data_IF_403157294637
#
_entry.id   IF_403157294637
#
_cell.length_a   1.000
_cell.length_b   1.000
_cell.length_c   1.000
_cell.angle_alpha   90.00
_cell.angle_beta   90.00
_cell.angle_gamma   90.00
#
_symmetry.space_group_name_H-M   'P 1'
#
loop_
_entity.id
_entity.type
_entity.pdbx_description
1 polymer ?
#
# COMPACT_ATOMS: atom_id res chain seq x y z
N UNK A 1 -39.54 -16.70 -5.37
CA UNK A 1 -39.19 -17.33 -3.77
C UNK A 1 -37.65 -16.52 -4.01
N UNK A 2 -37.76 -16.27 -2.66
CA UNK A 2 -37.10 -15.24 -1.60
C UNK A 2 -35.67 -15.69 -1.42
N UNK A 3 -34.67 -15.70 -1.84
CA UNK A 3 -33.59 -16.33 -1.71
C UNK A 3 -33.04 -15.38 -0.12
N UNK A 4 -32.97 -16.37 1.05
CA UNK A 4 -32.43 -15.23 2.39
C UNK A 4 -30.86 -14.75 2.00
N UNK A 5 -29.92 -13.79 1.57
CA UNK A 5 -28.64 -13.27 2.17
C UNK A 5 -28.92 -14.25 3.45
N UNK A 6 -27.62 -14.87 3.71
CA UNK A 6 -26.73 -15.70 4.72
C UNK A 6 -25.78 -14.09 4.74
N UNK A 7 -25.85 -14.05 6.28
CA UNK A 7 -25.15 -12.71 6.67
C UNK A 7 -23.61 -13.45 7.51
N UNK A 8 -22.60 -12.19 6.73
CA UNK A 8 -21.74 -12.38 6.68
C UNK A 8 -20.67 -13.08 8.42
N UNK A 9 -20.41 -14.41 8.34
CA UNK A 9 -19.97 -14.98 9.83
C UNK A 9 -18.49 -13.76 10.54
N UNK A 10 -18.81 -13.31 11.77
CA UNK A 10 -18.19 -12.72 12.24
C UNK A 10 -16.85 -13.37 12.39
N UNK A 11 -15.58 -12.65 12.08
CA UNK A 11 -14.44 -13.39 12.20
C UNK A 11 -14.17 -13.24 13.50
N UNK A 12 -13.99 -14.12 14.57
CA UNK A 12 -13.03 -13.24 16.01
C UNK A 12 -12.07 -12.73 15.90
N UNK A 13 -12.35 -11.32 16.33
CA UNK A 13 -11.22 -11.28 16.61
C UNK A 13 -9.98 -11.48 17.17
N UNK A 14 -8.72 -11.69 16.55
CA UNK A 14 -7.69 -12.14 17.40
C UNK A 14 -7.56 -11.98 18.66
N UNK A 15 -7.62 -12.76 19.55
CA UNK A 15 -7.31 -12.74 20.76
C UNK A 15 -5.19 -11.83 20.81
N UNK A 16 -5.54 -10.48 21.41
CA UNK A 16 -4.31 -9.95 21.55
C UNK A 16 -3.45 -11.35 23.03
N UNK A 17 -3.11 -11.56 22.29
CA UNK A 17 -2.03 -12.51 23.55
C UNK A 17 -1.26 -11.77 24.29
N UNK A 18 -1.14 -11.85 25.45
CA UNK A 18 -0.79 -11.14 26.94
C UNK A 18 1.06 -10.65 26.15
N UNK A 19 1.51 -9.58 25.97
CA UNK A 19 3.20 -9.28 25.71
C UNK A 19 3.66 -10.17 26.97
N UNK A 20 3.32 -10.47 28.26
CA UNK A 20 3.47 -10.61 29.17
C UNK A 20 4.19 -12.19 29.17
N UNK A 21 3.81 -13.36 28.44
CA UNK A 21 4.41 -14.28 27.67
C UNK A 21 5.64 -14.31 26.84
N UNK A 22 5.99 -13.93 26.33
CA UNK A 22 7.66 -13.27 25.48
C UNK A 22 8.60 -13.40 26.44
N UNK A 23 9.04 -14.69 26.50
CA UNK A 23 10.73 -15.05 27.45
C UNK A 23 11.87 -14.29 27.35
N UNK A 24 12.32 -14.81 25.88
CA UNK A 24 13.37 -14.34 25.10
C UNK A 24 13.13 -13.26 24.40
N UNK A 25 14.31 -12.30 23.69
CA UNK A 25 14.34 -11.51 23.01
C UNK A 25 13.61 -11.66 21.66
N UNK A 26 14.08 -12.80 20.87
CA UNK A 26 13.43 -13.39 19.86
C UNK A 26 11.92 -13.83 19.94
N UNK A 27 11.19 -14.06 20.96
CA UNK A 27 9.89 -14.22 20.98
C UNK A 27 8.93 -13.03 21.34
N UNK A 28 9.77 -11.91 21.56
CA UNK A 28 9.45 -10.40 21.61
C UNK A 28 9.54 -10.02 20.15
N UNK A 29 10.09 -10.32 19.81
CA UNK A 29 10.64 -10.11 18.23
C UNK A 29 9.27 -10.50 17.10
N UNK A 30 9.09 -12.10 17.75
CA UNK A 30 8.08 -12.26 16.70
C UNK A 30 6.99 -12.15 17.27
N UNK A 31 6.65 -11.89 18.25
CA UNK A 31 5.40 -11.16 18.55
C UNK A 31 4.73 -9.76 18.51
N UNK A 32 6.23 -9.37 17.92
CA UNK A 32 6.05 -8.09 16.91
C UNK A 32 5.43 -8.25 15.80
N UNK A 33 6.14 -8.80 15.46
CA UNK A 33 6.38 -9.05 13.72
C UNK A 33 4.80 -9.58 13.46
N UNK A 34 4.41 -10.89 14.47
CA UNK A 34 3.08 -11.83 14.23
C UNK A 34 1.88 -10.81 14.39
N UNK A 35 1.85 -9.93 14.85
CA UNK A 35 0.68 -8.92 15.70
C UNK A 35 0.41 -7.64 14.76
N UNK A 36 1.23 -7.73 13.64
CA UNK A 36 1.39 -6.43 12.81
C UNK A 36 0.87 -6.39 11.51
N UNK A 37 -0.16 -5.31 11.17
CA UNK A 37 -0.77 -5.31 9.86
C UNK A 37 0.25 -5.55 9.15
N UNK A 38 0.89 -4.43 9.22
CA UNK A 38 2.49 -4.03 7.97
C UNK A 38 3.31 -4.82 8.21
N UNK A 39 4.64 -4.83 7.23
CA UNK A 39 5.73 -4.94 7.45
C UNK A 39 6.43 -4.10 8.32
N UNK A 40 7.44 -4.71 9.42
CA UNK A 40 7.70 -3.70 10.60
C UNK A 40 9.24 -3.06 10.49
N UNK A 41 9.56 -2.44 10.27
CA UNK A 41 11.48 -2.11 10.63
C UNK A 41 11.55 -2.16 11.57
N UNK A 42 13.17 -2.04 11.12
CA UNK A 42 14.07 -1.80 11.88
C UNK A 42 13.78 -1.11 13.94
N UNK A 43 13.37 0.57 13.46
CA UNK A 43 13.39 1.74 13.99
C UNK A 43 12.31 0.79 14.63
N UNK A 44 10.69 0.73 14.20
CA UNK A 44 9.87 0.46 15.05
C UNK A 44 9.68 -0.66 15.67
N UNK A 45 10.23 -2.37 15.18
CA UNK A 45 10.84 -3.04 16.05
C UNK A 45 11.04 -2.66 17.33
N UNK A 46 12.46 -2.27 17.47
CA UNK A 46 12.90 -1.49 18.66
C UNK A 46 11.88 -0.79 19.10
N UNK A 47 11.45 0.57 18.87
CA UNK A 47 10.28 0.94 19.62
C UNK A 47 9.51 0.74 20.23
N UNK A 48 8.83 -0.40 19.43
CA UNK A 48 7.98 -1.73 20.44
C UNK A 48 8.46 -2.70 21.39
N UNK A 49 9.81 -2.85 21.34
CA UNK A 49 10.60 -3.52 22.58
C UNK A 49 10.66 -2.82 23.48
N UNK A 50 10.99 -1.75 23.21
CA UNK A 50 10.93 -0.37 24.64
C UNK A 50 9.11 -0.37 25.12
N UNK A 51 8.16 0.31 24.57
CA UNK A 51 7.06 0.68 25.12
C UNK A 51 6.30 -0.75 25.04
N UNK A 52 6.26 -1.62 24.81
CA UNK A 52 5.85 -2.83 24.75
C UNK A 52 5.93 -3.76 25.96
N UNK A 53 7.45 -3.96 26.31
CA UNK A 53 8.56 -4.76 27.36
C UNK A 53 9.37 -4.39 28.14
N UNK A 54 8.98 -2.77 27.93
CA UNK A 54 9.58 -1.79 29.08
C UNK A 54 11.54 -2.42 29.08
N UNK A 55 12.21 -2.38 27.74
CA UNK A 55 12.96 -2.22 27.52
C UNK A 55 13.99 -1.02 27.32
N UNK A 56 15.20 -0.90 28.11
CA UNK A 56 15.81 0.17 28.32
C UNK A 56 16.50 0.39 26.69
N UNK A 57 16.22 1.59 26.13
CA UNK A 57 17.53 2.18 25.55
C UNK A 57 18.75 2.14 25.41
N UNK A 58 19.94 1.32 24.64
CA UNK A 58 20.82 1.15 24.55
C UNK A 58 21.69 1.01 23.48
N UNK A 59 22.73 0.85 23.48
CA UNK A 59 23.69 0.30 22.36
C UNK A 59 24.25 -1.07 22.08
N UNK A 60 24.16 -1.63 23.09
CA UNK A 60 23.89 -3.52 23.75
C UNK A 60 22.63 -3.84 23.09
N UNK A 61 21.33 -3.28 23.90
CA UNK A 61 20.38 -3.88 22.88
C UNK A 61 19.66 -3.36 21.61
N UNK A 62 20.39 -2.42 21.34
CA UNK A 62 20.81 -2.33 19.61
C UNK A 62 21.30 -3.42 18.63
N UNK A 63 22.28 -3.78 19.30
CA UNK A 63 23.32 -4.55 18.72
C UNK A 63 22.52 -6.33 19.11
N UNK A 64 21.78 -6.32 20.48
CA UNK A 64 21.52 -7.61 20.77
C UNK A 64 20.14 -7.78 19.54
N UNK A 65 19.22 -6.78 19.43
CA UNK A 65 18.43 -6.93 18.60
C UNK A 65 18.51 -6.67 16.78
N UNK A 66 19.95 -6.42 16.81
CA UNK A 66 20.19 -6.88 15.21
C UNK A 66 20.64 -8.32 15.09
N UNK A 67 21.59 -8.88 16.08
CA UNK A 67 21.81 -10.04 15.93
C UNK A 67 20.48 -11.37 16.19
N UNK A 68 19.78 -11.08 17.28
CA UNK A 68 18.47 -12.00 17.32
C UNK A 68 17.98 -11.84 15.87
N UNK A 69 17.88 -10.87 15.32
CA UNK A 69 17.13 -10.70 14.04
C UNK A 69 17.39 -11.55 12.75
N UNK A 70 19.09 -11.11 12.94
CA UNK A 70 20.14 -12.38 12.19
C UNK A 70 19.88 -13.56 12.25
N UNK A 71 20.15 -13.86 13.66
CA UNK A 71 19.63 -15.36 13.52
C UNK A 71 18.15 -16.05 13.56
N UNK A 72 17.00 -15.13 13.10
CA UNK A 72 15.57 -15.54 13.09
C UNK A 72 16.06 -15.88 11.72
N UNK A 73 16.66 -15.02 10.49
CA UNK A 73 16.59 -15.20 9.06
C UNK A 73 17.54 -16.52 9.24
N UNK A 74 18.76 -16.54 9.63
CA UNK A 74 19.19 -17.62 9.30
C UNK A 74 18.53 -19.15 9.74
N UNK A 75 17.54 -19.47 10.96
CA UNK A 75 16.98 -20.09 11.36
C UNK A 75 15.53 -20.61 10.10
N UNK A 76 15.94 -20.32 9.51
CA UNK A 76 14.45 -20.99 8.17
C UNK A 76 13.16 -20.41 8.64
N UNK A 77 12.46 -20.27 9.52
CA UNK A 77 11.23 -20.35 10.04
C UNK A 77 10.38 -19.90 8.98
N UNK A 78 9.62 -20.59 9.59
CA UNK A 78 7.98 -19.92 8.92
C UNK A 78 7.44 -18.97 9.55
N UNK A 79 6.90 -19.21 10.56
CA UNK A 79 6.43 -17.68 11.36
C UNK A 79 7.17 -16.44 11.40
N UNK A 80 8.47 -16.28 11.00
CA UNK A 80 9.29 -15.03 10.30
C UNK A 80 10.06 -14.92 9.48
N UNK A 81 9.83 -13.96 8.70
CA UNK A 81 10.59 -13.67 7.46
C UNK A 81 10.58 -11.80 7.28
N UNK A 82 11.48 -11.81 6.15
CA UNK A 82 12.18 -10.20 5.90
C UNK A 82 12.06 -9.97 4.03
N UNK A 83 11.52 -8.78 4.16
CA UNK A 83 11.24 -8.04 3.03
C UNK A 83 11.53 -6.63 2.68
N UNK A 84 12.77 -7.08 1.95
CA UNK A 84 13.53 -5.45 2.02
C UNK A 84 13.93 -5.18 3.06
N UNK A 85 14.13 -3.94 4.04
CA UNK A 85 14.43 -3.65 4.77
C UNK A 85 13.79 -3.71 6.38
N UNK A 86 12.52 -4.85 5.91
CA UNK A 86 11.50 -4.76 7.28
C UNK A 86 10.96 -6.01 7.39
N UNK A 87 10.36 -6.54 8.78
CA UNK A 87 10.15 -8.08 9.08
C UNK A 87 8.71 -8.29 8.77
N UNK A 88 8.14 -9.33 8.88
CA UNK A 88 6.85 -10.10 9.00
C UNK A 88 6.73 -11.44 9.74
N UNK A 89 6.01 -11.51 10.25
CA UNK A 89 5.76 -13.13 11.50
C UNK A 89 5.15 -14.31 10.11
N UNK A 90 5.50 -13.85 8.89
CA UNK A 90 5.91 -15.22 8.27
C UNK A 90 4.51 -14.88 7.13
N UNK A 91 4.84 -16.10 6.31
CA UNK A 91 3.78 -15.52 4.58
C UNK A 91 2.18 -15.93 4.65
N UNK A 92 1.78 -16.44 5.83
CA UNK A 92 0.36 -16.00 5.87
C UNK A 92 -0.03 -15.08 7.24
N UNK A 93 1.18 -13.93 7.40
CA UNK A 93 0.61 -13.11 8.43
C UNK A 93 0.28 -12.02 7.15
N UNK A 94 -1.09 -11.09 7.84
CA UNK A 94 -1.35 -10.20 7.14
C UNK A 94 -0.67 -9.12 6.79
N UNK A 95 0.36 -8.99 7.18
CA UNK A 95 1.44 -7.67 6.94
C UNK A 95 2.42 -8.53 5.92
N UNK A 96 2.23 -9.71 5.65
CA UNK A 96 3.04 -10.07 4.30
C UNK A 96 2.05 -10.09 3.10
N UNK A 97 0.66 -10.70 4.02
CA UNK A 97 -0.15 -11.03 2.02
C UNK A 97 -0.81 -9.52 2.10
N UNK A 98 -0.59 -8.70 3.33
CA UNK A 98 -0.74 -6.84 2.41
C UNK A 98 -0.01 -6.57 1.48
N UNK A 99 1.76 -6.76 1.61
CA UNK A 99 2.82 -6.65 0.51
C UNK A 99 2.55 -6.95 -0.10
N UNK A 100 2.36 -8.04 -0.48
CA UNK A 100 2.08 -8.90 -1.34
C UNK A 100 0.96 -8.78 -2.62
N UNK A 101 -0.09 -8.34 -1.97
CA UNK A 101 -1.51 -7.71 -2.32
C UNK A 101 -1.16 -6.41 -3.24
N UNK A 102 -0.01 -5.08 -2.51
CA UNK A 102 0.50 -4.13 -3.35
C UNK A 102 1.08 -3.92 -4.33
N UNK A 103 2.45 -5.12 -4.16
CA UNK A 103 3.47 -5.66 -4.92
C UNK A 103 2.85 -6.20 -6.51
N UNK A 104 1.35 -6.93 -6.19
CA UNK A 104 1.01 -7.18 -7.56
C UNK A 104 -0.24 -6.13 -7.88
N UNK A 105 -0.63 -5.48 -7.19
CA UNK A 105 -1.12 -4.33 -7.72
C UNK A 105 -0.48 -3.05 -8.48
N UNK A 106 0.81 -2.98 -7.70
CA UNK A 106 1.76 -2.44 -8.59
C UNK A 106 2.19 -2.89 -9.80
N UNK A 107 2.13 -4.40 -9.86
CA UNK A 107 3.02 -5.11 -11.21
C UNK A 107 1.82 -4.88 -12.41
N UNK A 108 0.41 -4.75 -11.90
CA UNK A 108 -0.70 -4.57 -12.69
C UNK A 108 -0.54 -3.39 -13.66
N UNK A 109 -0.69 -2.40 -12.19
CA UNK A 109 -0.78 -0.65 -12.71
C UNK A 109 0.77 -0.53 -14.06
N UNK A 110 1.85 -1.40 -13.13
CA UNK A 110 3.23 -1.24 -14.56
C UNK A 110 2.71 -1.72 -15.64
N UNK A 111 2.30 -2.82 -15.60
CA UNK A 111 1.59 -3.61 -17.27
C UNK A 111 0.96 -3.10 -18.02
N UNK A 112 -0.31 -2.05 -17.10
CA UNK A 112 -1.00 -1.73 -17.74
C UNK A 112 -0.51 0.11 -18.34
N UNK A 113 0.12 0.44 -17.46
CA UNK A 113 1.15 1.83 -18.11
C UNK A 113 1.72 0.96 -19.80
N UNK A 114 2.41 0.27 -19.83
CA UNK A 114 3.23 -0.91 -20.29
C UNK A 114 2.76 -0.81 -21.34
N UNK A 115 1.58 -1.33 -21.49
CA UNK A 115 0.55 -1.20 -22.48
C UNK A 115 -0.12 -0.45 -22.93
N UNK A 116 0.44 0.89 -22.40
CA UNK A 116 -0.63 2.43 -23.16
C UNK A 116 -1.91 2.59 -22.53
N UNK A 117 -2.37 1.25 -21.38
CA UNK A 117 -3.19 1.93 -20.82
C UNK A 117 -3.72 2.66 -19.85
N UNK A 118 -5.30 3.88 -19.74
CA UNK A 118 -4.81 4.77 -19.17
C UNK A 118 -6.16 4.61 -18.34
N UNK A 119 -5.75 5.07 -16.83
CA UNK A 119 -6.77 4.77 -15.86
C UNK A 119 -7.94 5.84 -15.89
N UNK A 120 -9.21 5.39 -16.41
CA UNK A 120 -10.44 6.47 -16.45
C UNK A 120 -10.39 6.99 -15.23
N UNK A 121 -10.94 8.39 -14.44
CA UNK A 121 -11.21 9.04 -13.33
C UNK A 121 -13.14 9.12 -13.28
N UNK A 122 -13.29 8.07 -14.52
CA UNK A 122 -14.76 8.27 -14.17
C UNK A 122 -15.07 7.23 -13.12
N UNK A 123 -14.68 5.56 -13.89
CA UNK A 123 -15.12 3.96 -14.09
C UNK A 123 -14.00 3.40 -13.61
N UNK A 124 -12.30 4.30 -12.91
CA UNK A 124 -11.32 3.58 -12.29
C UNK A 124 -11.27 2.17 -13.32
N UNK A 125 -11.60 2.23 -14.31
CA UNK A 125 -10.96 0.97 -14.74
C UNK A 125 -9.76 1.34 -15.89
N UNK A 126 -8.46 0.37 -16.12
CA UNK A 126 -7.58 0.80 -17.13
C UNK A 126 -8.19 0.24 -18.38
N UNK A 127 -7.96 1.24 -19.53
CA UNK A 127 -8.82 0.54 -20.69
C UNK A 127 -7.70 1.47 -21.77
N UNK A 128 -7.92 0.80 -23.23
CA UNK A 128 -7.68 2.10 -24.27
C UNK A 128 -8.12 2.96 -24.17
N UNK A 129 -7.98 3.88 -24.80
CA UNK A 129 -8.38 5.23 -24.94
C UNK A 129 -8.27 5.89 -26.27
N UNK A 130 -9.31 6.29 -26.62
CA UNK A 130 -9.23 6.93 -28.12
C UNK A 130 -8.98 8.53 -27.97
N UNK A 131 -7.49 8.83 -28.43
CA UNK A 131 -6.83 9.98 -28.59
C UNK A 131 -7.99 10.72 -29.77
N UNK A 132 -8.34 12.19 -29.06
CA UNK A 132 -9.12 13.20 -29.59
C UNK A 132 -8.59 14.62 -29.91
N UNK A 133 -7.65 14.87 -28.59
CA UNK A 133 -6.99 16.29 -28.97
C UNK A 133 -5.88 16.39 -28.25
N UNK A 134 -4.85 17.36 -28.73
CA UNK A 134 -3.70 17.47 -27.25
C UNK A 134 -3.84 18.99 -27.52
N UNK A 135 -3.46 19.35 -25.94
CA UNK A 135 -3.23 21.00 -25.40
C UNK A 135 -1.70 20.99 -25.17
N UNK A 136 -1.27 21.53 -26.71
CA UNK A 136 -0.09 21.95 -26.72
C UNK A 136 0.99 23.08 -25.59
N UNK A 137 -0.54 24.04 -25.15
CA UNK A 137 0.39 24.99 -24.23
C UNK A 137 0.16 24.19 -22.86
N UNK A 138 -0.78 22.76 -22.46
CA UNK A 138 -0.54 22.65 -21.24
C UNK A 138 0.13 21.00 -21.01
N UNK A 139 0.92 20.42 -22.65
CA UNK A 139 1.29 19.19 -22.58
C UNK A 139 0.28 17.92 -22.13
N UNK A 140 -1.08 18.18 -21.98
CA UNK A 140 -1.74 17.21 -21.89
C UNK A 140 -2.69 16.50 -22.78
N UNK A 141 -3.61 15.57 -22.90
CA UNK A 141 -4.69 14.93 -24.09
C UNK A 141 -5.38 14.81 -23.69
N UNK A 142 -6.59 15.04 -24.47
CA UNK A 142 -7.55 14.53 -24.13
C UNK A 142 -8.01 13.13 -24.51
N UNK A 143 -8.67 12.64 -24.23
CA UNK A 143 -9.08 11.19 -24.41
C UNK A 143 -10.44 10.52 -24.08
N UNK A 144 -10.86 9.44 -24.89
CA UNK A 144 -12.11 9.43 -24.46
C UNK A 144 -11.81 7.49 -23.53
N UNK A 145 -12.28 7.15 -22.73
CA UNK A 145 -12.75 6.16 -22.05
C UNK A 145 -13.66 5.31 -22.91
N UNK A 146 -13.34 3.76 -23.76
CA UNK A 146 -13.90 2.76 -24.52
C UNK A 146 -14.26 2.69 -23.49
N UNK A 147 -14.50 1.93 -21.98
CA UNK A 147 -15.29 1.10 -21.50
C UNK A 147 -16.64 2.23 -20.84
N UNK A 148 -16.64 3.60 -20.36
CA UNK A 148 -17.55 4.29 -19.86
C UNK A 148 -18.22 5.43 -21.03
N UNK A 149 -17.33 5.21 -21.82
CA UNK A 149 -17.74 6.34 -23.72
C UNK A 149 -17.55 7.70 -22.25
N UNK A 150 -17.30 8.24 -21.46
CA UNK A 150 -17.13 9.48 -20.95
C UNK A 150 -15.58 10.36 -21.29
N UNK A 151 -15.20 11.44 -21.31
CA UNK A 151 -14.45 12.42 -22.03
C UNK A 151 -13.38 12.88 -20.47
N UNK A 152 -11.76 12.92 -20.42
CA UNK A 152 -11.17 13.21 -19.82
C UNK A 152 -9.87 13.66 -19.99
N UNK A 153 -9.08 13.97 -19.37
CA UNK A 153 -7.81 14.63 -19.49
C UNK A 153 -6.56 13.92 -18.91
N UNK A 154 -5.65 13.46 -19.53
CA UNK A 154 -4.48 13.16 -19.39
C UNK A 154 -3.05 14.15 -19.15
N UNK A 155 -2.21 13.85 -18.50
CA UNK A 155 -1.38 15.01 -18.25
C UNK A 155 0.36 14.20 -18.24
N UNK A 156 1.41 15.21 -19.23
CA UNK A 156 2.99 14.82 -19.21
C UNK A 156 3.37 14.29 -17.82
N UNK A 157 3.16 14.99 -16.46
CA UNK A 157 3.69 14.72 -15.06
C UNK A 157 3.35 13.41 -14.38
N UNK A 158 2.01 13.14 -15.23
CA UNK A 158 1.44 11.29 -14.62
C UNK A 158 2.39 10.60 -15.80
N UNK A 159 2.79 11.09 -16.64
CA UNK A 159 3.12 10.36 -17.75
C UNK A 159 2.03 9.69 -18.61
N UNK A 160 0.83 10.29 -18.60
CA UNK A 160 -0.31 10.21 -19.38
C UNK A 160 -0.94 9.17 -19.10
N UNK A 161 -0.68 8.77 -17.99
CA UNK A 161 -1.28 7.13 -17.17
C UNK A 161 -2.69 7.13 -16.91
N UNK A 162 -2.97 8.29 -16.39
CA UNK A 162 -4.24 8.98 -15.35
C UNK A 162 -5.01 9.75 -16.29
N UNK A 163 -6.09 9.65 -15.81
CA UNK A 163 -7.80 10.31 -16.40
C UNK A 163 -7.77 11.65 -15.17
N UNK A 164 -8.03 12.57 -16.02
CA UNK A 164 -8.62 14.16 -14.72
C UNK A 164 -10.23 13.81 -15.68
N UNK A 165 -10.82 14.63 -14.62
CA UNK A 165 -11.95 15.66 -14.40
C UNK A 165 -11.48 16.74 -15.98
N UNK A 166 -10.44 17.41 -15.60
CA UNK A 166 -10.35 18.66 -15.89
C UNK A 166 -9.30 18.47 -16.78
N UNK A 167 -9.17 19.56 -17.84
CA UNK A 167 -8.17 20.30 -18.27
C UNK A 167 -7.10 20.87 -17.42
N UNK A 168 -5.84 20.76 -17.77
CA UNK A 168 -4.83 21.21 -17.04
C UNK A 168 -4.23 22.44 -17.75
N UNK A 169 -4.01 23.81 -16.99
CA UNK A 169 -3.96 24.89 -17.33
C UNK A 169 -2.24 25.68 -16.90
N UNK A 170 -1.84 25.83 -17.25
CA UNK A 170 -0.31 26.70 -16.88
C UNK A 170 -0.85 28.12 -16.56
N UNK A 171 -0.75 28.47 -14.90
CA UNK A 171 -1.57 30.10 -14.58
C UNK A 171 -2.31 29.74 -13.47
N UNK A 172 -2.66 30.64 -12.51
CA UNK A 172 -3.10 30.39 -11.43
C UNK A 172 -4.61 30.23 -11.19
N UNK A 173 -5.25 30.00 -12.26
CA UNK A 173 -6.74 29.88 -12.55
C UNK A 173 -7.80 30.82 -12.08
N UNK A 174 -7.48 31.64 -11.24
CA UNK A 174 -8.43 31.89 -10.07
C UNK A 174 -9.61 32.76 -10.56
N UNK A 175 -9.28 33.68 -11.70
CA UNK A 175 -10.34 34.36 -11.98
C UNK A 175 -10.98 33.81 -13.38
N UNK A 176 -10.86 32.75 -13.48
CA UNK A 176 -12.03 31.56 -14.25
C UNK A 176 -12.87 30.75 -13.50
N UNK A 177 -12.56 30.40 -12.06
CA UNK A 177 -13.56 29.96 -11.12
C UNK A 177 -14.52 31.07 -10.31
N UNK A 178 -14.61 31.87 -10.35
CA UNK A 178 -15.07 33.31 -9.49
C UNK A 178 -16.77 33.09 -9.87
N UNK A 179 -17.33 32.37 -10.41
CA UNK A 179 -18.80 32.19 -11.19
C UNK A 179 -19.03 30.79 -10.62
N UNK A 180 -18.08 30.28 -10.19
CA UNK A 180 -18.62 28.87 -10.01
C UNK A 180 -18.90 28.56 -8.37
N UNK A 181 -19.47 29.97 -7.67
CA UNK A 181 -19.68 29.77 -6.26
C UNK A 181 -20.66 28.58 -5.74
N UNK A 182 -21.06 27.55 -5.45
CA UNK A 182 -21.40 26.85 -4.83
C UNK A 182 -22.92 26.76 -4.50
#
# INVERSE_FOLDING_TARGET
MKSKAKAPVAVPAAKRSTASKAKSLKDRILYIVKNSATLVSLPKIKKRLQEEFDLEPSTVLNTRVKKALQELIESDREDFGKVGGSYHGGEDSAAYLAHMGKAQAQQDEESHRAAGHVLCCYCNTWADSEFIDEDSVARGSKQKCENCKKTYWTWISDGYSYGHEVEYRYGDGYEDYKDCEW
#
